data_IF_917874416257
#
_entry.id   IF_917874416257
#
_cell.length_a   1.000
_cell.length_b   1.000
_cell.length_c   1.000
_cell.angle_alpha   90.00
_cell.angle_beta   90.00
_cell.angle_gamma   90.00
#
_symmetry.space_group_name_H-M   'P 1'
#
loop_
_entity.id
_entity.type
_entity.pdbx_description
1 polymer ?
#
# COMPACT_ATOMS: atom_id res chain seq x y z
N UNK A 1 -9.48 -32.83 17.12
CA UNK A 1 -8.14 -32.15 16.84
C UNK A 1 -8.27 -32.14 15.33
N UNK A 2 -7.83 -30.76 14.75
CA UNK A 2 -8.34 -30.54 13.46
C UNK A 2 -7.00 -30.66 13.21
N UNK A 3 -6.83 -32.07 12.24
CA UNK A 3 -6.19 -32.71 11.31
C UNK A 3 -5.60 -31.41 10.51
N UNK A 4 -4.60 -30.66 10.94
CA UNK A 4 -3.59 -29.98 9.70
C UNK A 4 -3.06 -30.54 8.74
N UNK A 5 -3.23 -30.56 7.79
CA UNK A 5 -2.68 -31.64 6.22
C UNK A 5 -2.11 -30.22 5.92
N UNK A 6 -0.42 -30.68 6.05
CA UNK A 6 0.30 -29.98 5.68
C UNK A 6 0.19 -29.71 3.82
N UNK A 7 -0.14 -30.75 3.17
CA UNK A 7 -0.94 -30.50 1.50
C UNK A 7 -2.17 -29.37 1.67
N UNK A 8 -2.86 -29.05 2.05
CA UNK A 8 -4.42 -28.54 2.29
C UNK A 8 -3.68 -27.10 2.78
N UNK A 9 -2.55 -26.95 3.81
CA UNK A 9 -2.30 -25.68 4.28
C UNK A 9 -1.36 -24.60 3.00
N UNK A 10 -0.35 -25.65 2.05
CA UNK A 10 0.44 -25.24 1.48
C UNK A 10 -0.67 -24.72 0.13
N UNK A 11 -1.56 -25.65 -0.51
CA UNK A 11 -2.75 -25.21 -1.09
C UNK A 11 -3.43 -23.32 -0.95
N UNK A 12 -3.76 -23.17 0.58
CA UNK A 12 -4.44 -22.20 0.75
C UNK A 12 -3.31 -20.86 0.48
N UNK A 13 -2.18 -21.27 1.23
CA UNK A 13 -1.29 -20.40 1.34
C UNK A 13 -0.98 -19.92 -0.31
N UNK A 14 -1.02 -20.80 -1.24
CA UNK A 14 -0.34 -20.65 -2.99
C UNK A 14 -1.69 -20.27 -3.24
N UNK A 15 -2.66 -20.60 -3.20
CA UNK A 15 -3.86 -19.55 -4.01
C UNK A 15 -3.67 -17.66 -3.14
N UNK A 16 -3.63 -17.82 -1.78
CA UNK A 16 -3.42 -16.53 -1.14
C UNK A 16 -2.17 -15.73 -2.06
N UNK A 17 -1.29 -16.22 -1.62
CA UNK A 17 -0.08 -15.54 -2.76
C UNK A 17 -0.06 -14.94 -3.92
N UNK A 18 -0.83 -15.85 -4.51
CA UNK A 18 -1.09 -15.75 -6.07
C UNK A 18 -1.87 -14.50 -6.25
N UNK A 19 -3.43 -14.79 -5.40
CA UNK A 19 -4.28 -13.21 -5.33
C UNK A 19 -3.51 -11.64 -4.56
N UNK A 20 -2.41 -12.28 -3.91
CA UNK A 20 -1.97 -11.15 -3.01
C UNK A 20 -0.75 -10.55 -4.27
N UNK A 21 -0.04 -11.57 -5.04
CA UNK A 21 1.10 -10.89 -6.07
C UNK A 21 0.46 -10.15 -7.06
N UNK A 22 -0.75 -10.58 -8.10
CA UNK A 22 -1.75 -9.87 -8.72
C UNK A 22 -2.26 -8.55 -8.21
N UNK A 23 -2.78 -8.40 -6.71
CA UNK A 23 -2.67 -7.26 -6.08
C UNK A 23 -1.91 -6.25 -6.49
N UNK A 24 -0.43 -6.55 -5.71
CA UNK A 24 0.69 -6.50 -5.41
C UNK A 24 0.95 -5.49 -6.80
N UNK A 25 0.85 -6.43 -7.56
CA UNK A 25 1.16 -5.76 -8.80
C UNK A 25 0.55 -4.59 -9.94
N UNK A 26 -0.82 -4.42 -9.43
CA UNK A 26 -1.62 -3.58 -9.94
C UNK A 26 -1.62 -2.39 -9.04
N UNK A 27 -1.51 -2.88 -7.72
CA UNK A 27 -1.04 -1.73 -6.89
C UNK A 27 0.14 -0.42 -7.07
N UNK A 28 1.09 -0.78 -7.65
CA UNK A 28 2.23 -0.30 -8.11
C UNK A 28 1.67 0.47 -9.38
N UNK A 29 1.03 -0.39 -10.32
CA UNK A 29 0.67 0.72 -11.64
C UNK A 29 -0.37 1.71 -11.08
N UNK A 30 -0.86 1.77 -10.28
CA UNK A 30 -1.96 2.89 -9.68
C UNK A 30 -1.00 3.99 -8.81
N UNK A 31 0.11 3.29 -7.77
CA UNK A 31 0.90 4.11 -7.65
C UNK A 31 1.81 5.23 -8.00
N UNK A 32 2.10 4.24 -9.26
CA UNK A 32 3.27 4.89 -10.51
C UNK A 32 2.20 6.26 -11.16
N UNK A 33 0.99 6.25 -11.32
CA UNK A 33 0.21 7.21 -11.99
C UNK A 33 0.12 8.14 -11.02
N UNK A 34 -0.61 8.10 -9.21
CA UNK A 34 -1.01 8.77 -8.41
C UNK A 34 0.52 9.87 -8.11
N UNK A 35 1.57 8.95 -7.77
CA UNK A 35 2.84 10.19 -7.82
C UNK A 35 3.32 11.13 -8.96
N UNK A 36 2.75 10.19 -10.12
CA UNK A 36 2.74 11.63 -11.28
C UNK A 36 2.25 12.78 -11.07
N UNK A 37 0.74 12.46 -10.61
CA UNK A 37 -0.59 13.46 -11.05
C UNK A 37 0.03 14.36 -9.74
N UNK A 38 0.70 13.39 -8.54
CA UNK A 38 0.56 14.56 -7.24
C UNK A 38 1.82 15.14 -7.37
N UNK A 39 2.74 14.47 -8.11
CA UNK A 39 4.17 15.63 -8.72
C UNK A 39 3.96 16.43 -9.67
N UNK A 40 3.14 16.52 -10.49
CA UNK A 40 2.98 17.55 -11.47
C UNK A 40 2.27 18.55 -10.84
N UNK A 41 0.94 18.22 -10.13
CA UNK A 41 0.13 19.26 -9.19
C UNK A 41 0.86 20.15 -8.08
N UNK A 42 2.13 19.65 -7.49
CA UNK A 42 3.05 20.10 -6.66
C UNK A 42 3.98 21.03 -7.60
N UNK A 43 4.50 20.44 -8.60
CA UNK A 43 5.36 21.68 -9.65
C UNK A 43 4.12 22.86 -9.98
N UNK A 44 3.03 22.83 -10.41
CA UNK A 44 2.09 23.45 -10.83
C UNK A 44 1.69 24.48 -9.45
N UNK A 45 1.83 24.36 -8.46
CA UNK A 45 1.57 25.34 -7.15
C UNK A 45 2.78 25.86 -6.83
N UNK A 46 4.15 24.97 -7.01
CA UNK A 46 5.41 26.04 -6.63
C UNK A 46 5.42 26.88 -7.52
N UNK A 47 4.91 26.85 -9.23
CA UNK A 47 4.90 27.72 -10.04
C UNK A 47 4.24 29.31 -9.36
N UNK A 48 2.71 28.58 -9.68
CA UNK A 48 1.76 29.50 -8.97
C UNK A 48 2.01 30.93 -7.55
N UNK A 49 2.84 29.99 -7.05
CA UNK A 49 3.19 30.39 -5.54
C UNK A 49 4.33 31.64 -6.10
N UNK A 50 5.33 31.15 -7.24
CA UNK A 50 6.44 32.01 -7.58
C UNK A 50 5.72 33.59 -8.28
N UNK A 51 4.94 32.70 -8.82
CA UNK A 51 4.11 34.05 -9.81
C UNK A 51 3.68 35.42 -8.30
N UNK A 52 3.12 34.60 -7.53
CA UNK A 52 2.47 35.35 -6.58
C UNK A 52 0.62 35.67 -6.71
N UNK A 53 0.73 34.69 -7.56
CA UNK A 53 -1.43 34.10 -7.57
C UNK A 53 -1.39 33.44 -6.39
N UNK A 54 -1.11 32.56 -5.81
CA UNK A 54 -1.18 31.48 -5.13
C UNK A 54 0.08 31.40 -3.31
N UNK A 55 -0.52 31.41 -2.27
CA UNK A 55 0.31 30.95 -1.34
C UNK A 55 -0.24 29.45 -1.12
N UNK A 56 1.00 28.26 -0.33
CA UNK A 56 0.98 27.62 -0.55
C UNK A 56 1.33 27.15 0.98
N UNK A 57 0.96 26.59 2.14
CA UNK A 57 1.22 26.24 3.60
C UNK A 57 2.22 24.82 3.53
N UNK A 58 3.28 25.02 3.27
CA UNK A 58 4.43 23.63 2.74
C UNK A 58 4.42 22.78 4.67
N UNK A 59 3.90 23.90 5.33
CA UNK A 59 4.01 23.41 6.56
C UNK A 59 2.72 22.32 6.99
N UNK A 60 1.45 22.79 6.93
CA UNK A 60 0.01 21.88 6.59
C UNK A 60 0.28 20.85 5.71
N UNK A 61 0.95 21.32 4.39
CA UNK A 61 0.70 20.04 3.66
C UNK A 61 1.77 18.88 3.78
N UNK A 62 3.17 19.33 4.90
CA UNK A 62 4.21 18.02 5.37
C UNK A 62 3.13 17.74 6.51
N UNK A 63 2.79 18.58 7.51
CA UNK A 63 2.05 17.72 8.42
C UNK A 63 0.43 16.59 7.94
N UNK A 64 -0.15 17.41 6.92
CA UNK A 64 -0.92 16.54 6.75
C UNK A 64 -0.29 14.98 6.27
N UNK A 65 0.44 14.52 5.52
CA UNK A 65 1.19 13.26 4.92
C UNK A 65 1.63 12.68 7.01
N UNK A 66 2.36 13.79 7.34
CA UNK A 66 2.32 12.87 8.71
C UNK A 66 1.10 12.13 9.62
N UNK A 67 0.13 13.02 9.39
CA UNK A 67 -1.36 12.63 9.95
C UNK A 67 -1.33 11.59 9.05
N UNK A 68 -1.65 11.78 7.59
CA UNK A 68 -2.38 10.51 6.95
C UNK A 68 -1.02 9.39 7.10
N UNK A 69 0.16 9.15 7.25
CA UNK A 69 0.90 8.10 8.06
C UNK A 69 0.29 7.54 9.09
N UNK A 70 0.33 8.28 10.31
CA UNK A 70 -0.57 7.77 11.59
C UNK A 70 -1.73 7.06 11.28
N UNK A 71 -2.64 7.27 10.64
CA UNK A 71 -3.76 7.09 10.52
C UNK A 71 -3.56 5.66 9.24
N UNK A 72 -2.70 5.45 8.29
CA UNK A 72 -2.46 4.20 8.10
C UNK A 72 -1.98 3.29 8.51
N UNK A 73 -1.30 3.62 9.79
CA UNK A 73 -0.44 2.76 10.80
C UNK A 73 -1.64 2.29 11.56
N UNK A 74 -2.82 3.32 12.30
CA UNK A 74 -3.83 2.80 12.15
C UNK A 74 -4.73 1.59 11.91
N UNK A 75 -4.75 1.90 10.89
CA UNK A 75 -5.55 0.75 9.48
C UNK A 75 -4.47 0.02 9.51
N UNK A 76 -3.57 -0.37 9.85
CA UNK A 76 -2.57 -1.83 9.79
C UNK A 76 -2.84 -2.58 10.83
N UNK A 77 -3.48 -2.25 12.14
CA UNK A 77 -3.54 -2.87 12.95
C UNK A 77 -4.69 -4.05 12.67
N UNK A 78 -5.60 -3.57 11.84
CA UNK A 78 -6.54 -4.77 10.93
C UNK A 78 -6.23 -5.67 10.10
N UNK A 79 -4.60 -5.06 9.25
CA UNK A 79 -4.30 -6.38 8.55
C UNK A 79 -3.19 -7.08 9.39
N UNK A 80 -2.89 -6.52 10.70
CA UNK A 80 -2.19 -7.42 11.28
C UNK A 80 -3.09 -8.74 11.93
N UNK A 81 -4.54 -8.01 12.10
CA UNK A 81 -5.27 -9.39 12.24
C UNK A 81 -5.44 -10.40 11.14
N UNK A 82 -5.37 -10.12 10.21
CA UNK A 82 -5.79 -10.99 8.66
C UNK A 82 -4.64 -11.89 8.89
N UNK A 83 -3.21 -11.47 9.21
CA UNK A 83 -1.84 -11.56 8.98
C UNK A 83 -1.85 -12.50 9.81
N UNK A 84 -2.19 -12.72 10.90
CA UNK A 84 -2.26 -13.49 11.92
C UNK A 84 -2.79 -14.63 12.28
N UNK A 85 -3.81 -14.43 11.39
CA UNK A 85 -4.98 -15.74 10.99
C UNK A 85 -3.77 -16.44 9.77
N UNK A 86 -3.19 -17.07 10.78
CA UNK A 86 -1.56 -18.33 10.39
C UNK A 86 -1.30 -17.97 9.19
N UNK A 87 -2.28 -18.43 8.04
CA UNK A 87 -1.54 -19.36 6.92
C UNK A 87 -2.04 -18.43 5.68
N UNK A 88 -3.69 -17.92 5.32
CA UNK A 88 -3.91 -17.09 4.32
C UNK A 88 -3.46 -15.71 4.14
N UNK A 89 -3.07 -15.37 5.44
CA UNK A 89 -2.71 -13.96 5.58
C UNK A 89 -1.06 -13.74 5.49
N UNK A 90 -0.29 -14.59 5.68
CA UNK A 90 1.18 -14.82 5.39
C UNK A 90 1.22 -15.16 4.05
N UNK A 91 0.27 -15.81 3.26
CA UNK A 91 0.45 -16.24 1.82
C UNK A 91 0.28 -14.98 1.03
N UNK A 92 -0.84 -14.33 1.46
CA UNK A 92 -1.32 -13.56 0.77
C UNK A 92 -0.29 -11.82 1.00
N UNK A 93 0.16 -11.79 2.05
CA UNK A 93 1.46 -10.54 2.04
C UNK A 93 2.99 -10.81 1.56
N UNK A 94 2.94 -12.40 1.84
CA UNK A 94 3.71 -12.89 0.97
C UNK A 94 3.99 -12.51 -0.41
N UNK A 95 2.66 -12.94 -1.49
CA UNK A 95 1.91 -12.74 -2.77
C UNK A 95 2.48 -11.23 -3.15
N UNK A 96 1.90 -10.37 -2.58
CA UNK A 96 2.13 -9.24 -2.34
C UNK A 96 3.57 -8.63 -2.93
N UNK A 97 3.98 -8.84 -1.82
CA UNK A 97 5.14 -7.82 -1.71
C UNK A 97 5.94 -8.62 -3.24
N UNK A 98 6.04 -9.54 -3.17
CA UNK A 98 6.35 -10.08 -4.55
C UNK A 98 6.11 -9.40 -5.86
N UNK A 99 4.87 -9.60 -5.82
CA UNK A 99 3.69 -9.06 -6.85
C UNK A 99 4.39 -7.00 -7.25
N UNK A 100 4.51 -6.72 -5.77
CA UNK A 100 4.87 -4.75 -5.79
C UNK A 100 6.40 -5.18 -6.33
N UNK A 101 7.05 -5.83 -5.81
CA UNK A 101 8.97 -5.17 -5.58
C UNK A 101 9.27 -5.89 -7.67
N UNK A 102 8.14 -6.82 -8.43
CA UNK A 102 8.71 -7.34 -9.13
C UNK A 102 7.87 -6.54 -10.32
N UNK A 103 6.72 -5.92 -10.38
CA UNK A 103 6.38 -4.48 -11.53
C UNK A 103 7.39 -3.47 -11.47
#
# INVERSE_FOLDING_TARGET
MVEIDPTSMGFEFAASAVLGGLIGFAVKTVAKLVAVIVGVELVIFRYLESNGVVTVDWDRLSAGLLETQERAQEGADWIESIVSTTTVGVGFASGFLLGYYRA
#
